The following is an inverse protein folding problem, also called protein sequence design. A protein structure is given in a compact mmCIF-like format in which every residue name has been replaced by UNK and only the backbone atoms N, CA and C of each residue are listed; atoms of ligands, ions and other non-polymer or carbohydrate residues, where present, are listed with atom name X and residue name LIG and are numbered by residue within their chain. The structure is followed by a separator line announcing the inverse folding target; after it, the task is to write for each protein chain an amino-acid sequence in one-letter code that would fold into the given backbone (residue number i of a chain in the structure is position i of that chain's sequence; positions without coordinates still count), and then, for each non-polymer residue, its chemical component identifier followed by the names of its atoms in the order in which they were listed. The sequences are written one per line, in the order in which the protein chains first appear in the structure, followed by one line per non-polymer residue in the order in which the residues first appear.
data_IF_360491969833
#
_entry.id   IF_360491969833
#
_cell.length_a   1.000
_cell.length_b   1.000
_cell.length_c   1.000
_cell.angle_alpha   90.00
_cell.angle_beta   90.00
_cell.angle_gamma   90.00
#
_symmetry.space_group_name_H-M   'P 1'
#
loop_
_entity.id
_entity.type
_entity.pdbx_description
1 polymer ?
#
# COMPACT_ATOMS: atom_id res chain seq x y z
N UNK A 1 -3.86 -0.27 15.76
CA UNK A 1 -3.78 0.80 16.69
C UNK A 1 -5.03 0.31 16.97
N UNK A 2 -6.24 0.67 16.19
CA UNK A 2 -7.60 1.03 16.81
C UNK A 2 -8.76 0.00 17.74
N UNK A 3 -7.53 -1.56 17.60
CA UNK A 3 -8.15 -2.60 18.52
C UNK A 3 -7.57 -2.35 19.37
N UNK A 4 -6.69 -1.48 19.83
CA UNK A 4 -5.75 -1.44 21.27
C UNK A 4 -5.49 -0.21 21.96
N UNK A 5 -6.21 0.63 21.12
CA UNK A 5 -6.07 2.27 21.89
C UNK A 5 -4.78 2.62 21.71
N UNK A 6 -4.00 2.07 20.69
CA UNK A 6 -3.02 3.20 20.12
C UNK A 6 -3.32 3.91 19.64
N UNK A 7 -2.47 5.10 19.78
CA UNK A 7 -2.56 6.57 18.97
C UNK A 7 -1.25 6.84 18.37
N UNK A 8 -1.29 6.43 16.44
CA UNK A 8 -0.78 6.32 15.58
C UNK A 8 -0.28 8.14 15.25
N UNK A 9 0.68 8.16 15.70
CA UNK A 9 0.88 9.79 14.66
C UNK A 9 0.87 10.13 13.03
N UNK A 10 1.36 8.49 12.24
CA UNK A 10 1.02 8.41 10.90
C UNK A 10 1.03 7.13 10.53
N UNK A 11 0.56 6.98 9.53
CA UNK A 11 0.89 5.52 8.69
C UNK A 11 1.77 5.82 7.35
N UNK A 12 2.15 5.12 7.33
CA UNK A 12 3.14 4.97 5.89
C UNK A 12 3.20 3.54 5.04
N UNK A 13 2.54 3.50 3.78
CA UNK A 13 2.43 2.12 3.39
C UNK A 13 3.05 2.43 1.70
N UNK A 14 4.09 1.71 1.39
CA UNK A 14 4.75 1.27 0.73
C UNK A 14 4.45 0.02 -0.62
N UNK A 15 4.10 0.14 -1.64
CA UNK A 15 3.56 -1.25 -2.11
C UNK A 15 2.81 -1.73 -1.56
N UNK A 16 1.56 -1.30 -1.36
CA UNK A 16 1.03 -2.24 0.22
C UNK A 16 0.05 -3.37 -0.83
N UNK A 17 0.33 -4.66 0.22
CA UNK A 17 -0.48 -5.39 0.14
C UNK A 17 -2.10 -5.04 0.52
N UNK A 18 -3.18 -5.33 -0.11
CA UNK A 18 -4.56 -5.04 0.49
C UNK A 18 -5.95 -5.80 0.40
N UNK A 19 -5.96 -6.36 -0.84
CA UNK A 19 -6.75 -7.16 -0.98
C UNK A 19 -6.65 -8.43 -1.42
N UNK A 20 -7.06 -8.66 -0.68
CA UNK A 20 -7.22 -10.89 -1.14
C UNK A 20 -7.91 -11.40 -1.83
N UNK A 21 -8.83 -10.18 -2.72
CA UNK A 21 -10.04 -10.95 -3.81
C UNK A 21 -8.83 -10.52 -4.73
N UNK A 22 -7.84 -10.23 -4.51
CA UNK A 22 -6.72 -10.18 -6.14
C UNK A 22 -7.77 -9.46 -7.71
N UNK A 23 -8.71 -8.39 -7.67
CA UNK A 23 -9.38 -8.53 -8.45
C UNK A 23 -9.44 -7.39 -9.36
N UNK A 24 -8.03 -6.29 -9.14
CA UNK A 24 -7.97 -5.09 -10.01
C UNK A 24 -7.25 -5.75 -10.90
N UNK A 25 -7.36 -4.71 -12.12
CA UNK A 25 -6.77 -4.52 -13.35
C UNK A 25 -5.24 -4.79 -13.26
N UNK A 26 -4.77 -4.32 -12.34
CA UNK A 26 -2.92 -3.94 -12.05
C UNK A 26 -2.61 -5.68 -11.65
N UNK A 27 -3.92 -6.19 -11.15
CA UNK A 27 -3.35 -7.66 -10.63
C UNK A 27 -3.60 -8.95 -11.38
N UNK A 28 -4.20 -8.38 -12.22
CA UNK A 28 -4.88 -9.20 -13.49
C UNK A 28 -3.63 -9.15 -14.12
N UNK A 29 -3.08 -7.65 -15.26
CA UNK A 29 -2.06 -7.34 -15.84
C UNK A 29 -0.76 -7.72 -15.50
N UNK A 30 -0.35 -7.37 -14.58
CA UNK A 30 1.25 -7.98 -13.88
C UNK A 30 1.31 -9.73 -13.16
N UNK A 31 1.23 -10.23 -14.04
CA UNK A 31 1.45 -11.68 -13.92
C UNK A 31 2.74 -12.17 -13.35
N UNK A 32 4.00 -11.70 -13.98
CA UNK A 32 5.14 -12.14 -14.42
C UNK A 32 6.19 -10.93 -14.11
N UNK A 33 5.94 -9.80 -13.51
CA UNK A 33 6.77 -8.68 -13.61
C UNK A 33 7.71 -8.86 -12.39
N UNK A 34 8.81 -8.65 -12.51
CA UNK A 34 9.99 -8.92 -11.67
C UNK A 34 9.59 -8.47 -9.98
N UNK A 35 10.72 -8.85 -9.04
CA UNK A 35 10.40 -8.90 -7.71
C UNK A 35 9.42 -9.46 -7.11
N UNK A 36 8.13 -8.77 -7.56
CA UNK A 36 6.39 -8.85 -7.09
C UNK A 36 5.65 -8.66 -8.38
N UNK A 37 4.72 -10.05 -8.30
CA UNK A 37 3.49 -10.12 -9.37
C UNK A 37 2.62 -10.73 -8.62
N UNK A 38 1.28 -10.85 -9.73
CA UNK A 38 0.10 -11.80 -8.61
C UNK A 38 0.34 -13.41 -8.49
N UNK A 39 1.41 -13.83 -9.46
CA UNK A 39 1.70 -15.12 -9.57
C UNK A 39 1.96 -15.32 -7.55
N UNK A 40 2.74 -14.30 -7.19
CA UNK A 40 3.64 -14.37 -5.68
C UNK A 40 2.42 -14.14 -4.95
N UNK A 41 1.77 -12.83 -5.10
CA UNK A 41 0.66 -12.42 -4.42
C UNK A 41 -0.44 -13.82 -4.41
N UNK A 42 -0.82 -14.51 -5.18
CA UNK A 42 -1.97 -15.62 -5.15
C UNK A 42 -1.47 -16.62 -3.96
N UNK A 43 0.19 -17.12 -4.14
CA UNK A 43 0.95 -17.49 -3.09
C UNK A 43 0.98 -17.24 -1.65
N UNK A 44 1.20 -15.63 -1.70
CA UNK A 44 1.63 -14.94 -0.19
C UNK A 44 0.00 -15.49 0.38
N UNK A 45 -1.12 -15.34 -0.15
CA UNK A 45 -2.20 -15.18 0.08
C UNK A 45 -2.77 -16.36 0.91
N UNK A 46 -2.28 -17.43 -0.11
CA UNK A 46 -2.59 -18.85 0.11
C UNK A 46 -1.86 -19.15 1.55
N UNK A 47 -0.59 -19.06 1.96
CA UNK A 47 0.39 -19.30 3.33
C UNK A 47 -0.07 -18.39 4.40
N UNK A 48 -0.64 -16.82 4.04
CA UNK A 48 -0.71 -15.80 5.04
C UNK A 48 -2.45 -16.18 5.79
N UNK A 49 -3.37 -16.67 4.91
CA UNK A 49 -4.59 -16.82 5.58
C UNK A 49 -4.84 -18.24 5.82
N UNK A 50 -4.15 -19.17 4.76
CA UNK A 50 -4.24 -20.56 5.29
C UNK A 50 -5.92 -21.30 5.46
N UNK A 51 -6.42 -21.02 7.05
CA UNK A 51 -7.92 -22.27 7.04
C UNK A 51 -8.36 -20.43 7.18
N UNK A 52 -7.86 -19.60 7.63
CA UNK A 52 -8.37 -18.66 8.22
C UNK A 52 -9.10 -17.59 7.94
N UNK A 53 -10.17 -17.15 8.76
CA UNK A 53 -11.45 -16.56 8.25
C UNK A 53 -10.72 -14.94 7.95
N UNK A 54 -10.79 -14.30 6.71
CA UNK A 54 -10.61 -13.12 5.97
C UNK A 54 -11.46 -12.10 7.02
N UNK A 55 -10.59 -11.06 7.42
CA UNK A 55 -11.39 -9.81 7.49
C UNK A 55 -10.92 -8.54 7.61
N UNK A 56 -11.23 -7.76 7.90
CA UNK A 56 -10.60 -6.28 7.34
C UNK A 56 -8.66 -5.94 8.23
N UNK A 57 -9.10 -6.82 9.07
CA UNK A 57 -7.22 -6.75 9.40
C UNK A 57 -6.08 -7.58 8.79
N UNK A 58 -6.49 -8.31 8.11
CA UNK A 58 -5.88 -9.80 7.07
C UNK A 58 -5.96 -8.61 5.85
N UNK A 59 -6.92 -8.55 5.45
CA UNK A 59 -7.12 -7.43 3.82
C UNK A 59 -8.16 -6.11 4.43
N UNK A 60 -7.00 -4.93 4.38
CA UNK A 60 -7.51 -3.93 4.55
C UNK A 60 -8.26 -3.27 3.72
N UNK A 61 -8.75 -3.43 2.61
CA UNK A 61 -9.42 -3.36 1.46
C UNK A 61 -10.87 -3.85 1.86
N UNK A 62 -10.94 -4.81 2.45
CA UNK A 62 -12.23 -5.14 2.99
C UNK A 62 -13.43 -4.46 4.22
N UNK A 63 -11.88 -3.06 4.85
CA UNK A 63 -12.79 -2.19 5.97
C UNK A 63 -14.28 -1.84 5.59
N UNK A 64 -14.83 -1.37 6.35
CA UNK A 64 -15.74 -0.47 6.02
C UNK A 64 -15.58 0.85 6.99
N UNK A 65 -15.40 0.94 7.79
CA UNK A 65 -14.86 2.01 9.12
C UNK A 65 -13.67 2.20 9.38
N UNK A 66 -13.37 3.52 9.34
CA UNK A 66 -12.14 4.16 9.56
C UNK A 66 -11.73 5.12 10.76
N UNK A 67 -12.36 4.42 12.08
CA UNK A 67 -11.78 5.60 12.86
C UNK A 67 -10.77 4.88 13.11
N UNK A 68 -10.07 6.25 13.91
CA UNK A 68 -8.84 6.61 14.44
C UNK A 68 -7.57 5.90 13.44
N UNK A 69 -7.97 5.88 12.03
CA UNK A 69 -6.82 6.27 10.85
C UNK A 69 -5.90 7.30 11.47
N UNK A 70 -4.64 7.43 10.99
CA UNK A 70 -3.96 8.76 11.40
C UNK A 70 -3.87 9.60 9.69
N UNK A 71 -3.33 10.72 9.80
CA UNK A 71 -2.74 10.71 8.20
C UNK A 71 -1.78 9.53 7.76
N UNK A 72 -2.19 9.80 6.25
CA UNK A 72 -1.90 8.18 5.78
C UNK A 72 -0.63 9.04 4.39
N UNK A 73 0.41 8.35 4.66
CA UNK A 73 1.15 8.55 2.98
C UNK A 73 0.94 6.72 2.29
N UNK A 74 0.29 6.68 1.34
CA UNK A 74 0.38 5.85 -0.08
C UNK A 74 1.18 6.00 -0.73
N UNK A 75 2.18 5.31 -1.31
CA UNK A 75 3.14 5.20 -2.27
C UNK A 75 2.80 3.93 -3.33
N UNK A 76 2.39 3.72 -4.60
CA UNK A 76 2.65 3.09 -5.84
C UNK A 76 3.46 2.58 -6.63
N UNK A 77 3.97 1.78 -7.53
CA UNK A 77 4.74 1.83 -8.86
C UNK A 77 3.64 1.01 -9.77
N UNK A 78 4.17 2.29 -11.06
CA UNK A 78 3.05 1.73 -12.29
C UNK A 78 2.74 0.91 -12.79
N UNK A 79 4.37 -0.27 -12.63
CA UNK A 79 4.20 -1.49 -13.39
C UNK A 79 4.20 -2.58 -12.21
N UNK A 80 3.58 -2.73 -10.95
CA UNK A 80 3.05 -3.32 -10.11
C UNK A 80 1.77 -4.05 -9.88
N UNK A 81 2.02 -5.18 -9.77
CA UNK A 81 0.20 -5.80 -9.75
C UNK A 81 -0.45 -5.51 -8.59
N UNK A 82 0.55 -4.73 -7.38
CA UNK A 82 -0.53 -3.79 -6.37
C UNK A 82 -0.93 -2.46 -6.67
N UNK A 83 -0.54 -1.95 -7.46
CA UNK A 83 -0.79 -0.30 -7.74
C UNK A 83 -2.46 -0.16 -8.06
N UNK A 84 -3.36 -0.78 -8.63
CA UNK A 84 -4.58 -0.24 -8.09
C UNK A 84 -5.25 -0.41 -7.05
N UNK A 85 -4.45 -1.63 -6.21
CA UNK A 85 -5.50 -1.48 -4.92
C UNK A 85 -5.31 -0.71 -3.90
N UNK A 86 -3.49 -0.22 -3.88
CA UNK A 86 -3.29 0.89 -3.54
C UNK A 86 -3.93 2.28 -3.61
N UNK A 87 -4.21 2.71 -4.75
CA UNK A 87 -4.81 3.91 -5.16
C UNK A 87 -6.37 4.10 -4.69
N UNK A 88 -7.07 2.64 -5.08
CA UNK A 88 -8.77 2.37 -4.62
C UNK A 88 -8.47 2.92 -3.15
N UNK A 89 -7.54 1.95 -2.54
CA UNK A 89 -7.33 2.22 -0.47
C UNK A 89 -7.18 3.82 -0.37
N UNK A 90 -6.40 4.56 -0.80
CA UNK A 90 -5.90 6.20 -0.83
C UNK A 90 -7.79 6.75 -1.19
N UNK A 91 -8.04 6.20 -1.99
CA UNK A 91 -9.29 7.01 -2.70
C UNK A 91 -10.37 6.52 -1.36
N UNK A 92 -10.03 5.31 -0.94
CA UNK A 92 -11.21 5.23 -0.24
C UNK A 92 -10.95 5.47 1.67
N UNK A 93 -9.82 5.94 1.67
CA UNK A 93 -9.80 6.67 2.52
C UNK A 93 -10.02 8.24 2.77
N UNK A 94 -9.96 8.38 1.96
CA UNK A 94 -9.98 10.17 1.21
C UNK A 94 -11.59 10.13 1.20
N UNK A 95 -12.37 9.45 0.62
CA UNK A 95 -13.63 9.56 1.09
C UNK A 95 -14.15 9.83 2.25
N UNK A 96 -13.80 9.02 2.77
CA UNK A 96 -13.93 8.60 4.73
C UNK A 96 -13.38 9.84 5.58
N UNK A 97 -12.62 11.25 5.20
CA UNK A 97 -12.02 11.99 5.63
C UNK A 97 -10.86 12.09 6.28
N UNK A 98 -10.18 11.12 5.65
CA UNK A 98 -8.42 10.95 6.21
C UNK A 98 -7.49 11.69 5.26
N UNK A 99 -6.79 12.59 6.04
CA UNK A 99 -5.65 12.77 5.15
C UNK A 99 -4.77 12.18 4.55
N UNK A 100 -4.67 11.96 3.29
CA UNK A 100 -4.19 10.92 2.22
C UNK A 100 -3.35 11.85 1.41
N UNK A 101 -1.81 11.64 1.52
CA UNK A 101 -0.79 11.67 0.46
C UNK A 101 -0.54 10.56 -0.21
N UNK A 102 -1.08 10.67 -2.01
CA UNK A 102 -1.05 9.35 -2.62
C UNK A 102 -0.10 10.07 -3.64
N UNK A 103 1.10 8.97 -3.60
CA UNK A 103 2.38 9.15 -4.51
C UNK A 103 2.42 7.75 -6.03
N UNK A 104 2.11 7.64 -6.65
CA UNK A 104 2.46 7.30 -7.68
C UNK A 104 3.24 7.31 -8.79
N UNK A 105 4.64 6.19 -8.35
CA UNK A 105 5.63 6.26 -8.81
C UNK A 105 6.35 5.79 -10.60
N UNK A 106 6.13 6.95 -11.59
CA UNK A 106 6.24 6.21 -13.02
C UNK A 106 7.15 6.10 -13.35
N UNK A 107 6.78 4.84 -14.48
CA UNK A 107 8.04 4.18 -15.09
C UNK A 107 9.18 2.83 -14.19
N UNK A 108 8.27 2.77 -12.81
CA UNK A 108 8.62 1.86 -11.93
C UNK A 108 7.77 0.70 -11.59
N UNK A 109 8.49 0.01 -10.84
CA UNK A 109 7.72 -1.64 -10.80
C UNK A 109 8.20 -1.76 -9.16
N UNK A 110 7.55 -2.80 -8.14
CA UNK A 110 7.87 -3.35 -7.27
C UNK A 110 8.97 -3.55 -6.40
N UNK A 111 9.54 -3.15 -5.39
CA UNK A 111 11.03 -2.60 -5.02
C UNK A 111 12.04 -2.00 -5.44
N UNK A 112 11.61 -0.92 -6.86
CA UNK A 112 12.26 -0.04 -7.41
C UNK A 112 13.56 0.63 -6.87
N UNK A 113 13.23 0.58 -5.51
CA UNK A 113 13.88 1.52 -4.40
C UNK A 113 15.27 0.34 -3.84
N UNK A 114 15.39 -0.55 -4.71
CA UNK A 114 16.60 -1.41 -4.78
C UNK A 114 17.72 -0.47 -5.84
N UNK A 115 17.48 0.30 -6.33
CA UNK A 115 18.08 1.05 -7.24
C UNK A 115 18.78 2.25 -6.66
N UNK A 116 19.12 2.86 -5.68
CA UNK A 116 19.59 3.09 -4.12
C UNK A 116 19.80 4.39 -5.21
N UNK A 117 20.94 4.44 -6.28
CA UNK A 117 21.61 5.78 -6.90
C UNK A 117 20.35 6.04 -8.07
N UNK A 118 19.33 5.75 -8.30
CA UNK A 118 18.58 6.43 -9.19
C UNK A 118 18.08 7.55 -8.61
N UNK A 119 17.75 8.55 -9.53
CA UNK A 119 17.02 9.68 -9.09
C UNK A 119 15.57 9.84 -9.03
N UNK A 120 14.79 9.06 -9.40
CA UNK A 120 13.68 8.50 -8.94
C UNK A 120 13.58 8.04 -7.45
N UNK A 121 14.55 7.16 -7.46
CA UNK A 121 14.61 6.08 -5.86
C UNK A 121 14.85 7.51 -4.96
N UNK A 122 15.53 8.46 -4.88
CA UNK A 122 16.24 9.17 -4.15
C UNK A 122 14.94 10.34 -3.76
N UNK A 123 14.34 10.69 -4.86
CA UNK A 123 13.46 11.66 -5.38
C UNK A 123 11.90 11.13 -3.95
N UNK A 124 11.94 9.23 -4.35
CA UNK A 124 10.96 8.66 -3.42
C UNK A 124 11.13 8.82 -1.93
N UNK A 125 12.61 8.25 -1.65
CA UNK A 125 12.94 8.44 -0.50
C UNK A 125 12.76 10.06 0.42
N UNK A 126 13.41 10.86 -0.35
CA UNK A 126 12.73 12.32 -0.05
C UNK A 126 11.17 12.50 0.23
N UNK A 127 10.57 12.20 -0.32
CA UNK A 127 8.93 12.63 -0.12
C UNK A 127 8.79 11.73 1.00
N UNK A 128 9.41 10.97 1.33
CA UNK A 128 8.77 9.56 2.46
C UNK A 128 9.53 10.35 3.86
N UNK A 129 10.52 10.64 3.95
CA UNK A 129 11.65 11.09 4.94
C UNK A 129 10.38 12.87 5.50
N UNK A 130 9.94 13.45 4.20
CA UNK A 130 9.61 14.80 4.67
C UNK A 130 7.81 14.63 4.89
N UNK A 131 6.87 13.86 4.30
CA UNK A 131 5.94 13.58 5.03
C UNK A 131 6.25 12.57 6.83
N UNK A 132 7.17 11.82 7.16
CA UNK A 132 7.71 11.69 8.61
C UNK A 132 7.97 12.94 9.34
N UNK A 133 8.81 13.70 8.86
CA UNK A 133 9.38 15.17 9.49
C UNK A 133 8.09 15.82 9.72
N UNK A 134 6.97 15.86 9.06
CA UNK A 134 6.02 16.66 9.26
C UNK A 134 5.13 15.59 10.29
N UNK A 135 5.26 14.88 10.20
CA UNK A 135 4.18 14.25 11.43
C UNK A 135 5.18 14.21 12.74
N UNK A 136 6.27 13.90 13.01
CA UNK A 136 6.69 14.16 14.00
C UNK A 136 6.98 15.43 14.80
N UNK A 137 6.56 16.77 14.49
CA UNK A 137 6.85 18.01 14.86
C UNK A 137 5.65 18.13 16.19
#
# INVERSE_FOLDING_TARGET
AGKNDIDLCAQMLVYPVLDYKMESSSMQKYTDTPVWNSTLSRKMWELYLKDSKVDEYASPALASEFKNIPKTYIETAEYDSLHDEGIEYANKLKSNGIDVELFNTVGTMHGFDMASKSKTVIESVGKRTDFLRRCFR
#
